data_IF_623737921848
#
_entry.id   IF_623737921848
#
_cell.length_a   1.000
_cell.length_b   1.000
_cell.length_c   1.000
_cell.angle_alpha   90.00
_cell.angle_beta   90.00
_cell.angle_gamma   90.00
#
_symmetry.space_group_name_H-M   'P 1'
#
loop_
_entity.id
_entity.type
_entity.pdbx_description
1 polymer ?
#
# COMPACT_ATOMS: atom_id res chain seq x y z
N UNK A 1 -27.42 -39.77 0.74
CA UNK A 1 -26.91 -38.18 0.64
C UNK A 1 -28.04 -37.35 0.36
N UNK A 2 -28.82 -36.49 1.07
CA UNK A 2 -29.63 -35.73 0.92
C UNK A 2 -28.90 -34.49 -0.25
N UNK A 3 -29.41 -34.25 -1.15
CA UNK A 3 -29.29 -32.98 -2.44
C UNK A 3 -30.09 -31.69 -2.22
N UNK A 4 -30.75 -31.89 -0.75
CA UNK A 4 -31.81 -30.73 -1.10
C UNK A 4 -30.88 -29.27 -0.47
N UNK A 5 -30.77 -28.76 -0.74
CA UNK A 5 -30.39 -27.23 -1.06
C UNK A 5 -31.02 -26.70 0.51
N UNK A 6 -30.78 -26.36 1.55
CA UNK A 6 -30.84 -26.09 2.64
C UNK A 6 -31.57 -24.70 2.75
N UNK A 7 -32.60 -24.80 3.40
CA UNK A 7 -33.55 -23.58 3.76
C UNK A 7 -33.26 -21.67 2.96
N UNK A 8 -33.65 -21.96 1.60
CA UNK A 8 -33.55 -21.08 1.11
C UNK A 8 -34.27 -19.54 0.98
N UNK A 9 -35.37 -20.08 2.26
CA UNK A 9 -36.27 -18.64 2.89
C UNK A 9 -35.93 -18.84 3.87
N UNK A 10 -34.67 -18.35 4.68
CA UNK A 10 -35.20 -18.22 6.17
C UNK A 10 -35.38 -16.87 6.34
N UNK A 11 -37.09 -17.40 7.83
CA UNK A 11 -37.92 -16.63 7.84
C UNK A 11 -37.27 -15.08 8.89
N UNK A 12 -36.69 -16.05 9.57
CA UNK A 12 -36.25 -14.83 11.15
C UNK A 12 -34.93 -14.22 10.31
N UNK A 13 -34.11 -13.49 10.12
CA UNK A 13 -32.45 -12.88 10.10
C UNK A 13 -31.80 -13.38 11.19
N UNK A 14 -30.61 -12.70 11.03
CA UNK A 14 -29.35 -13.49 11.34
C UNK A 14 -29.18 -13.33 13.32
N UNK A 15 -29.69 -14.01 14.09
CA UNK A 15 -29.71 -13.54 15.25
C UNK A 15 -28.35 -12.69 16.19
N UNK A 16 -27.24 -12.55 15.48
CA UNK A 16 -25.90 -11.75 15.74
C UNK A 16 -25.73 -11.04 14.63
N UNK A 17 -26.25 -9.73 15.13
CA UNK A 17 -25.53 -8.39 14.01
C UNK A 17 -24.51 -7.67 14.24
N UNK A 18 -24.09 -7.69 13.57
CA UNK A 18 -22.68 -6.76 14.34
C UNK A 18 -23.51 -5.10 14.64
N UNK A 19 -23.43 -4.51 15.95
CA UNK A 19 -23.90 -3.46 15.84
C UNK A 19 -23.32 -2.04 15.73
N UNK A 20 -22.15 -1.74 15.40
CA UNK A 20 -20.72 -1.27 15.02
C UNK A 20 -20.15 -1.76 13.74
N UNK A 21 -20.12 -0.80 12.68
CA UNK A 21 -19.74 -0.60 11.76
C UNK A 21 -18.31 -1.29 12.08
N UNK A 22 -17.23 -2.22 10.93
CA UNK A 22 -15.77 -2.53 11.56
C UNK A 22 -15.06 -1.25 11.24
N UNK A 23 -14.36 -0.68 11.80
CA UNK A 23 -13.59 0.55 11.62
C UNK A 23 -12.02 -0.13 11.76
N UNK A 24 -10.95 0.20 10.72
CA UNK A 24 -9.11 -0.37 10.54
C UNK A 24 -8.66 0.41 11.51
N UNK A 25 -9.10 1.21 11.63
CA UNK A 25 -8.12 2.47 12.45
C UNK A 25 -8.55 2.51 14.14
N UNK A 26 -9.66 1.76 14.68
CA UNK A 26 -10.21 2.01 16.01
C UNK A 26 -9.42 2.00 17.09
N UNK A 27 -8.29 1.14 16.89
CA UNK A 27 -7.02 1.04 17.48
C UNK A 27 -6.32 1.58 17.33
N UNK A 28 -5.73 2.79 16.39
CA UNK A 28 -4.72 3.35 15.48
C UNK A 28 -4.22 2.32 14.47
N UNK A 29 -3.94 3.78 13.20
CA UNK A 29 -3.91 2.81 11.98
C UNK A 29 -2.34 2.71 11.53
N UNK A 30 -1.99 1.33 11.48
CA UNK A 30 -0.91 0.81 11.20
C UNK A 30 -0.37 1.97 9.86
N UNK A 31 1.08 1.80 9.58
CA UNK A 31 1.68 2.84 8.47
C UNK A 31 1.42 2.06 7.34
N UNK A 32 1.24 0.63 7.11
CA UNK A 32 0.10 -0.06 6.38
C UNK A 32 -0.69 0.24 5.80
N UNK A 33 -2.04 1.04 6.75
CA UNK A 33 -3.06 0.74 6.62
C UNK A 33 -3.52 1.98 6.20
N UNK A 34 -2.27 2.95 6.58
CA UNK A 34 -2.36 4.32 6.28
C UNK A 34 -1.96 5.14 4.60
N UNK A 35 -0.89 3.65 4.37
CA UNK A 35 -0.52 3.55 2.95
C UNK A 35 -1.15 2.85 1.40
N UNK A 36 -2.33 2.40 2.55
CA UNK A 36 -3.38 1.60 1.84
C UNK A 36 -4.89 2.59 1.82
N UNK A 37 -4.93 3.12 2.49
CA UNK A 37 -6.35 4.07 2.26
C UNK A 37 -5.46 5.36 1.58
N UNK A 38 -4.41 5.72 1.01
CA UNK A 38 -3.63 6.67 0.51
C UNK A 38 -3.86 6.36 -0.97
N UNK A 39 -3.70 5.21 -1.11
CA UNK A 39 -3.49 4.51 -2.79
C UNK A 39 -4.37 4.90 -3.34
N UNK A 40 -4.36 5.30 -4.78
CA UNK A 40 -5.66 5.28 -5.56
C UNK A 40 -5.48 4.81 -7.03
N UNK A 41 -7.18 3.55 -6.95
CA UNK A 41 -6.91 2.56 -7.75
C UNK A 41 -7.71 3.04 -8.74
N UNK A 42 -6.64 3.81 -9.83
CA UNK A 42 -6.96 4.08 -11.19
C UNK A 42 -7.13 3.00 -11.79
N UNK A 43 -7.43 3.05 -13.48
CA UNK A 43 -7.56 1.97 -14.64
C UNK A 43 -8.76 0.73 -14.41
N UNK A 44 -9.58 0.99 -13.18
CA UNK A 44 -10.06 -0.45 -12.88
C UNK A 44 -11.83 -0.20 -13.45
N UNK A 45 -12.33 -0.95 -14.04
CA UNK A 45 -13.87 -1.27 -13.58
C UNK A 45 -14.51 -0.53 -12.08
N UNK A 46 -15.60 -0.22 -12.19
CA UNK A 46 -16.61 -0.52 -11.14
C UNK A 46 -16.40 -1.56 -9.64
N UNK A 47 -16.52 -2.79 -10.63
CA UNK A 47 -16.50 -3.74 -9.31
C UNK A 47 -15.59 -4.12 -9.03
N UNK A 48 -14.63 -4.03 -9.82
CA UNK A 48 -12.75 -4.30 -9.36
C UNK A 48 -12.55 -3.08 -8.51
N UNK A 49 -12.98 -1.87 -8.24
CA UNK A 49 -12.60 -0.67 -7.79
C UNK A 49 -13.03 -1.09 -5.93
N UNK A 50 -14.86 -1.53 -6.57
CA UNK A 50 -15.27 -1.71 -5.24
C UNK A 50 -14.68 -2.77 -4.37
N UNK A 51 -14.04 -4.25 -5.39
CA UNK A 51 -13.20 -5.19 -4.76
C UNK A 51 -12.59 -4.58 -3.52
N UNK A 52 -11.22 -3.82 -4.17
CA UNK A 52 -9.84 -3.11 -3.84
C UNK A 52 -10.09 -2.20 -2.62
N UNK A 53 -11.49 -1.35 -2.65
CA UNK A 53 -11.56 -0.79 -1.63
C UNK A 53 -12.19 -1.58 -0.61
N UNK A 54 -12.93 -2.45 -0.77
CA UNK A 54 -13.30 -3.19 0.11
C UNK A 54 -12.44 -3.87 1.45
N UNK A 55 -10.99 -4.30 0.76
CA UNK A 55 -9.70 -5.09 0.93
C UNK A 55 -8.96 -3.94 1.52
N UNK A 56 -8.98 -2.58 1.27
CA UNK A 56 -8.47 -1.63 1.99
C UNK A 56 -9.25 -1.53 3.28
N UNK A 57 -10.74 -1.21 3.37
CA UNK A 57 -11.51 -0.93 4.50
C UNK A 57 -11.40 -2.50 5.56
N UNK A 58 -11.26 -3.35 5.12
CA UNK A 58 -11.10 -4.36 5.80
C UNK A 58 -9.88 -4.98 6.53
N UNK A 59 -8.90 -4.41 5.87
CA UNK A 59 -7.50 -4.51 6.01
C UNK A 59 -6.98 -5.97 5.39
N UNK A 60 -7.52 -6.40 4.22
CA UNK A 60 -7.21 -7.48 4.03
C UNK A 60 -6.61 -7.06 2.37
N UNK A 61 -6.18 -5.80 2.31
CA UNK A 61 -5.05 -5.31 1.19
C UNK A 61 -3.53 -5.88 1.31
N UNK A 62 -2.87 -6.30 0.22
CA UNK A 62 -1.36 -6.49 0.22
C UNK A 62 -1.07 -5.94 -0.77
N UNK A 63 0.16 -5.42 -0.16
CA UNK A 63 0.82 -5.01 -1.26
C UNK A 63 2.01 -5.72 -2.37
N UNK A 64 2.60 -5.23 -3.28
CA UNK A 64 3.04 -6.02 -3.87
C UNK A 64 4.70 -5.74 -3.55
N UNK A 65 5.70 -6.79 -2.91
CA UNK A 65 7.16 -6.78 -2.93
C UNK A 65 7.90 -6.31 -4.09
N UNK A 66 7.04 -7.21 -4.93
CA UNK A 66 8.04 -7.16 -6.35
C UNK A 66 7.15 -7.21 -7.34
N UNK A 67 7.30 -6.44 -8.43
CA UNK A 67 6.59 -6.22 -9.81
C UNK A 67 6.53 -7.41 -10.26
N UNK A 68 5.13 -7.48 -10.75
CA UNK A 68 4.79 -8.98 -12.02
C UNK A 68 4.62 -8.79 -12.96
N UNK A 69 4.82 -9.72 -13.84
CA UNK A 69 4.19 -9.69 -15.27
C UNK A 69 2.97 -9.51 -16.22
N UNK A 70 3.22 -8.85 -17.14
CA UNK A 70 2.35 -8.39 -17.44
C UNK A 70 1.02 -9.55 -18.22
N UNK A 71 -0.09 -9.58 -18.37
CA UNK A 71 -0.54 -10.53 -19.46
C UNK A 71 -0.28 -9.89 -20.63
N UNK A 72 -0.08 -8.60 -20.75
CA UNK A 72 -0.28 -7.92 -22.31
C UNK A 72 1.22 -8.04 -22.66
N UNK A 73 1.71 -6.86 -22.44
CA UNK A 73 3.29 -7.24 -22.94
C UNK A 73 4.31 -8.19 -22.30
N UNK A 74 4.10 -8.87 -21.40
CA UNK A 74 4.43 -9.89 -21.17
C UNK A 74 6.21 -9.56 -20.07
N UNK A 75 6.32 -7.95 -19.83
CA UNK A 75 7.32 -7.56 -19.37
C UNK A 75 6.87 -7.32 -17.88
N UNK A 76 7.86 -7.78 -16.73
CA UNK A 76 7.63 -7.32 -15.32
C UNK A 76 7.09 -5.82 -14.82
N UNK A 77 6.30 -5.18 -15.47
CA UNK A 77 5.96 -3.37 -15.56
C UNK A 77 4.91 -3.70 -14.40
N UNK A 78 4.42 -4.65 -13.91
CA UNK A 78 2.93 -4.55 -12.99
C UNK A 78 3.46 -3.66 -11.44
N UNK A 79 3.49 -2.90 -11.36
CA UNK A 79 3.20 -2.21 -9.89
C UNK A 79 2.55 -2.10 -9.11
N UNK A 80 1.20 -2.13 -9.34
CA UNK A 80 -0.05 -2.09 -8.48
C UNK A 80 -0.13 -3.65 -8.15
N UNK A 81 -0.97 -3.88 -6.89
CA UNK A 81 -1.61 -5.06 -6.25
C UNK A 81 -2.78 -5.35 -6.57
N UNK A 82 -2.88 -6.45 -7.24
CA UNK A 82 -4.23 -7.07 -7.51
C UNK A 82 -4.22 -6.84 -9.28
N UNK A 83 -3.32 -5.87 -10.01
CA UNK A 83 -3.59 -6.09 -11.12
C UNK A 83 -2.43 -7.09 -11.83
N UNK A 84 -3.20 -7.58 -13.37
CA UNK A 84 -3.34 -8.20 -13.84
C UNK A 84 -2.24 -7.54 -15.43
N UNK A 85 -2.59 -6.46 -15.72
CA UNK A 85 -1.81 -6.03 -16.51
C UNK A 85 -1.22 -4.90 -16.33
N UNK A 86 -0.56 -3.78 -17.27
CA UNK A 86 0.37 -2.72 -16.76
C UNK A 86 -0.13 -1.71 -16.87
N UNK A 87 -0.43 -0.18 -16.35
CA UNK A 87 -1.13 0.98 -16.61
C UNK A 87 -0.92 1.10 -18.00
N UNK A 88 -0.14 1.12 -18.91
CA UNK A 88 0.62 1.85 -20.28
C UNK A 88 -0.91 0.54 -21.02
N UNK A 89 -0.82 -0.50 -20.76
CA UNK A 89 -1.52 -1.95 -21.43
C UNK A 89 -2.85 -1.57 -21.23
N UNK A 90 -3.25 -1.26 -20.12
CA UNK A 90 -4.72 -1.11 -20.04
C UNK A 90 -5.37 -0.06 -20.73
N UNK A 91 -4.11 0.84 -20.52
CA UNK A 91 -4.79 2.20 -21.24
C UNK A 91 -5.12 2.27 -23.15
N UNK A 92 -3.96 1.75 -23.97
CA UNK A 92 -4.23 1.31 -25.03
C UNK A 92 -5.13 0.20 -25.12
N UNK A 93 -5.43 -0.41 -24.58
CA UNK A 93 -6.35 -1.34 -24.96
C UNK A 93 -7.74 -0.90 -24.50
N UNK A 94 -8.02 0.10 -23.20
CA UNK A 94 -9.23 0.03 -23.37
C UNK A 94 -9.55 -0.70 -21.52
N UNK A 95 -9.10 -1.43 -21.35
CA UNK A 95 -9.02 -2.50 -20.34
C UNK A 95 -9.07 -2.50 -18.80
N UNK A 96 -9.95 -3.02 -18.00
CA UNK A 96 -9.89 -3.18 -16.77
C UNK A 96 -8.51 -3.29 -16.17
N UNK A 97 -7.86 -3.41 -15.46
CA UNK A 97 -6.47 -3.39 -15.30
C UNK A 97 -6.30 -4.98 -14.65
N UNK A 98 -7.02 -5.18 -13.89
CA UNK A 98 -7.24 -6.32 -12.73
C UNK A 98 -8.35 -7.39 -13.81
N UNK A 99 -9.53 -7.26 -14.27
CA UNK A 99 -10.01 -8.38 -14.24
C UNK A 99 -10.00 -8.60 -16.11
N UNK A 100 -9.48 -7.28 -17.19
CA UNK A 100 -8.98 -7.86 -18.50
C UNK A 100 -10.23 -7.56 -19.62
N UNK A 101 -11.31 -7.07 -19.10
CA UNK A 101 -12.74 -7.00 -19.39
C UNK A 101 -12.89 -5.34 -19.68
N UNK A 102 -13.70 -4.98 -20.80
CA UNK A 102 -13.89 -3.98 -21.70
C UNK A 102 -15.31 -3.55 -20.49
N UNK A 103 -15.34 -2.75 -19.49
CA UNK A 103 -16.20 -2.43 -18.74
C UNK A 103 -16.21 -0.63 -18.74
N UNK A 104 -16.66 -0.19 -18.50
CA UNK A 104 -16.70 0.99 -17.84
C UNK A 104 -15.57 1.10 -17.07
N UNK A 105 -14.21 2.19 -17.11
CA UNK A 105 -13.49 2.47 -16.22
C UNK A 105 -13.41 3.66 -15.89
N UNK A 106 -14.05 3.59 -14.39
CA UNK A 106 -14.41 4.57 -13.47
C UNK A 106 -13.71 5.88 -13.38
N UNK A 107 -12.17 5.38 -13.80
CA UNK A 107 -11.35 6.60 -13.67
C UNK A 107 -10.30 6.53 -14.62
N UNK A 108 -10.66 7.51 -15.74
CA UNK A 108 -9.55 7.91 -16.98
C UNK A 108 -8.21 8.25 -16.47
N UNK A 109 -7.11 7.35 -17.03
CA UNK A 109 -5.95 7.29 -16.61
C UNK A 109 -5.62 8.66 -17.58
N UNK A 110 -6.07 10.04 -16.97
CA UNK A 110 -5.96 10.97 -17.41
C UNK A 110 -4.07 11.64 -17.46
N UNK A 111 -3.64 11.73 -18.31
CA UNK A 111 -2.19 12.60 -18.45
C UNK A 111 -1.91 13.63 -17.81
N UNK A 112 -1.30 13.42 -16.89
CA UNK A 112 -0.94 15.24 -15.93
C UNK A 112 0.67 14.44 -16.37
N UNK A 113 1.28 15.51 -17.35
CA UNK A 113 2.64 15.46 -17.85
C UNK A 113 3.37 16.02 -16.45
N UNK A 114 5.02 15.46 -16.66
CA UNK A 114 6.36 16.66 -16.44
C UNK A 114 5.82 17.99 -14.83
N UNK A 115 6.38 17.87 -14.19
CA UNK A 115 6.98 18.85 -13.38
C UNK A 115 8.00 18.19 -12.63
N UNK A 116 9.59 18.59 -13.39
CA UNK A 116 10.70 18.45 -13.22
C UNK A 116 10.78 19.35 -11.28
N UNK A 117 12.11 18.76 -10.44
CA UNK A 117 12.47 19.69 -9.66
C UNK A 117 13.59 18.74 -9.42
N UNK A 118 14.94 18.53 -10.38
CA UNK A 118 16.44 18.81 -9.98
C UNK A 118 17.48 17.90 -8.29
N UNK A 119 17.85 17.00 -8.87
CA UNK A 119 19.24 16.78 -7.90
C UNK A 119 19.77 18.09 -7.72
N UNK A 120 20.17 18.19 -6.51
CA UNK A 120 21.57 18.82 -6.54
C UNK A 120 22.26 18.43 -5.76
N UNK A 121 23.37 17.19 -6.10
CA UNK A 121 24.47 17.05 -5.27
C UNK A 121 25.66 17.85 -4.92
N UNK A 122 26.18 18.44 -4.20
CA UNK A 122 27.59 19.18 -3.69
C UNK A 122 28.20 18.75 -2.66
N UNK A 123 29.06 18.16 -3.29
CA UNK A 123 30.05 17.56 -2.81
C UNK A 123 31.32 18.88 -2.45
N UNK A 124 31.67 18.99 -1.03
CA UNK A 124 33.12 20.16 -0.51
C UNK A 124 33.35 19.57 0.97
N UNK A 125 34.27 18.61 1.11
CA UNK A 125 35.71 19.08 0.73
C UNK A 125 36.55 19.52 2.10
N UNK A 126 37.14 18.98 2.00
CA UNK A 126 38.07 18.74 3.82
C UNK A 126 38.39 20.49 4.08
N UNK A 127 39.04 20.72 5.21
CA UNK A 127 39.84 21.23 5.80
C UNK A 127 39.97 21.48 7.41
N UNK A 128 40.70 20.56 7.85
CA UNK A 128 41.11 20.80 9.17
C UNK A 128 42.05 22.37 9.67
N UNK A 129 41.24 22.52 11.43
CA UNK A 129 43.26 22.78 12.22
C UNK A 129 42.82 22.41 13.01
N UNK A 130 43.49 22.36 14.37
CA UNK A 130 43.82 22.15 15.42
C UNK A 130 43.71 22.81 16.43
N UNK A 131 43.57 23.41 17.51
CA UNK A 131 43.91 24.38 18.45
C UNK A 131 43.70 23.70 19.97
N UNK A 132 44.17 22.66 20.75
CA UNK A 132 44.54 22.71 22.66
C UNK A 132 43.68 23.78 23.23
N UNK A 133 42.83 22.99 24.01
CA UNK A 133 42.83 23.28 25.56
C UNK A 133 43.08 22.48 26.85
N UNK A 134 43.99 22.28 28.01
CA UNK A 134 44.19 21.04 28.01
C UNK A 134 44.03 21.68 29.93
N UNK A 135 43.72 20.52 30.80
CA UNK A 135 43.51 20.01 32.13
C UNK A 135 42.20 20.77 32.90
N UNK A 136 41.29 19.33 33.21
CA UNK A 136 41.38 19.78 34.75
C UNK A 136 41.42 18.02 35.38
N UNK A 137 42.28 17.94 36.19
CA UNK A 137 42.24 16.71 36.61
C UNK A 137 41.87 16.39 37.60
N UNK A 138 40.88 15.51 38.16
CA UNK A 138 39.79 15.50 39.77
C UNK A 138 39.61 13.85 39.86
N UNK A 139 40.56 13.20 39.46
CA UNK A 139 40.43 11.56 40.53
C UNK A 139 39.93 11.84 41.85
N UNK A 140 39.01 11.01 41.94
CA UNK A 140 38.63 10.27 43.53
C UNK A 140 37.61 9.00 43.23
N UNK A 141 38.25 7.53 44.02
CA UNK A 141 37.24 6.29 44.11
C UNK A 141 36.10 6.46 44.72
N UNK A 142 35.33 5.53 44.52
CA UNK A 142 35.37 4.74 45.46
C UNK A 142 33.49 3.74 44.81
N UNK A 143 33.88 2.16 44.11
CA UNK A 143 34.35 0.88 44.80
C UNK A 143 32.88 1.16 45.35
N UNK A 144 31.77 -0.01 45.27
CA UNK A 144 31.17 -0.84 45.64
C UNK A 144 30.64 -2.41 44.88
N UNK A 145 31.13 -3.32 44.94
CA UNK A 145 30.81 -4.45 44.37
C UNK A 145 29.54 -5.21 43.77
N UNK A 146 29.85 -6.83 43.27
CA UNK A 146 29.36 -7.39 42.50
C UNK A 146 28.54 -8.29 43.25
N UNK A 147 27.11 -8.81 43.03
CA UNK A 147 26.78 -10.22 42.21
C UNK A 147 25.33 -10.34 41.31
#
# INVERSE_FOLDING_TARGET
>A
MSNQKGNVSRSRGQKHQNVIAYKNDKYGASAQVKKAKTKVHDGLCQHCKGVLEWKVKYNKYKPLTQQRKCVKCLQKTVKDAYHVMCKPCALKLELCAKCGKKEEIVIPLDQEEEGEVEAKGQEKGDEEEEDDDVNDIGTNNDEFDSD
#
